data_IF_489841939110
#
_entry.id   IF_489841939110
#
_cell.length_a   1.000
_cell.length_b   1.000
_cell.length_c   1.000
_cell.angle_alpha   90.00
_cell.angle_beta   90.00
_cell.angle_gamma   90.00
#
_symmetry.space_group_name_H-M   'P 1'
#
loop_
_entity.id
_entity.type
_entity.pdbx_description
1 polymer ?
#
# COMPACT_ATOMS: atom_id res chain seq x y z
N UNK A 1 2.68 52.75 -5.41
CA UNK A 1 1.51 52.60 -6.48
C UNK A 1 2.02 51.59 -7.61
N UNK A 2 1.49 50.68 -7.20
CA UNK A 2 0.92 49.64 -8.79
C UNK A 2 2.16 49.03 -9.78
N UNK A 3 2.34 47.93 -9.60
CA UNK A 3 2.81 47.16 -10.64
C UNK A 3 1.93 45.67 -10.60
N UNK A 4 0.77 45.55 -11.36
CA UNK A 4 0.09 44.18 -11.18
C UNK A 4 0.64 43.01 -12.18
N UNK A 5 0.95 42.21 -11.74
CA UNK A 5 0.76 40.94 -12.67
C UNK A 5 0.07 40.19 -12.89
N UNK A 6 -0.46 40.33 -13.99
CA UNK A 6 -1.32 39.60 -14.96
C UNK A 6 -1.01 38.30 -14.74
N UNK A 7 -1.93 37.42 -13.90
CA UNK A 7 -1.82 35.67 -14.35
C UNK A 7 -2.89 35.71 -15.30
N UNK A 8 -2.30 35.02 -16.57
CA UNK A 8 -3.53 34.10 -17.51
C UNK A 8 -3.92 33.34 -16.65
N UNK A 9 -5.49 33.48 -16.36
CA UNK A 9 -5.83 32.67 -16.45
C UNK A 9 -6.18 31.86 -18.02
N UNK A 10 -6.04 30.68 -18.19
CA UNK A 10 -6.56 30.16 -19.52
C UNK A 10 -7.71 29.02 -19.22
N UNK A 11 -8.63 30.09 -19.86
CA UNK A 11 -9.71 29.24 -19.89
C UNK A 11 -9.38 28.03 -20.72
N UNK A 12 -10.50 27.03 -20.58
CA UNK A 12 -9.98 25.43 -21.16
C UNK A 12 -10.52 25.72 -22.56
N UNK A 13 -9.30 25.53 -23.30
CA UNK A 13 -9.05 25.85 -24.92
C UNK A 13 -8.90 24.56 -25.69
N UNK A 14 -10.19 24.15 -26.08
CA UNK A 14 -10.97 23.16 -26.90
C UNK A 14 -9.33 21.98 -27.60
N UNK A 15 -9.38 20.90 -27.18
CA UNK A 15 -8.73 20.52 -28.57
C UNK A 15 -9.90 20.04 -29.75
N UNK A 16 -10.40 20.60 -30.42
CA UNK A 16 -10.89 20.54 -31.69
C UNK A 16 -9.73 21.03 -32.59
N UNK A 17 -8.95 19.71 -32.98
CA UNK A 17 -7.53 20.45 -34.23
C UNK A 17 -7.78 18.74 -34.91
N UNK A 18 -8.92 18.73 -35.84
CA UNK A 18 -8.87 17.58 -36.58
C UNK A 18 -8.40 18.08 -38.48
N UNK A 19 -7.64 17.23 -38.78
CA UNK A 19 -7.18 17.78 -40.51
C UNK A 19 -6.08 18.72 -40.14
N UNK A 20 -5.37 18.03 -40.95
CA UNK A 20 -4.11 18.31 -42.39
C UNK A 20 -3.01 17.04 -42.13
N UNK A 21 -3.01 16.01 -42.37
CA UNK A 21 -2.27 15.45 -43.26
C UNK A 21 -2.37 14.83 -44.64
N UNK A 22 -2.08 15.10 -45.21
CA UNK A 22 -2.48 14.83 -46.26
C UNK A 22 -1.26 13.32 -46.54
N UNK A 23 -2.13 11.97 -47.44
CA UNK A 23 -1.44 11.03 -47.79
C UNK A 23 -0.37 11.22 -48.94
N UNK A 24 1.02 10.80 -48.24
CA UNK A 24 2.02 10.40 -49.48
C UNK A 24 2.36 8.89 -48.98
N UNK A 25 2.50 8.24 -50.22
CA UNK A 25 2.07 6.63 -50.57
C UNK A 25 3.53 6.25 -49.65
N UNK A 26 2.79 5.22 -49.01
CA UNK A 26 3.84 4.20 -48.25
C UNK A 26 4.16 2.86 -49.63
N UNK A 27 4.99 3.00 -50.62
CA UNK A 27 5.33 2.14 -51.58
C UNK A 27 6.50 1.69 -50.94
N UNK A 28 6.68 -0.16 -50.86
CA UNK A 28 8.10 -0.65 -50.81
C UNK A 28 9.03 -0.39 -50.01
N UNK A 29 9.10 -0.92 -48.33
CA UNK A 29 10.31 -1.40 -47.59
C UNK A 29 10.14 -2.95 -47.43
N UNK A 30 10.11 -3.58 -48.29
CA UNK A 30 11.10 -5.13 -48.71
C UNK A 30 12.32 -4.47 -49.35
N UNK A 31 13.58 -5.03 -48.59
CA UNK A 31 14.59 -5.17 -48.90
C UNK A 31 15.77 -3.91 -48.23
N UNK A 32 16.01 -4.24 -46.95
CA UNK A 32 17.34 -3.62 -45.93
C UNK A 32 17.21 -4.90 -45.22
N UNK A 33 17.13 -5.99 -45.73
CA UNK A 33 17.91 -7.18 -44.40
C UNK A 33 18.71 -8.22 -45.68
N UNK A 34 20.05 -8.02 -46.66
CA UNK A 34 20.33 -8.93 -47.26
C UNK A 34 21.86 -8.20 -47.04
N UNK A 35 23.11 -9.34 -46.54
CA UNK A 35 24.69 -9.51 -46.89
C UNK A 35 25.23 -8.46 -45.52
N UNK A 36 25.22 -9.26 -44.31
CA UNK A 36 26.78 -9.60 -44.71
C UNK A 36 26.72 -11.03 -43.25
N UNK A 37 26.47 -12.45 -43.70
CA UNK A 37 28.00 -12.97 -43.47
C UNK A 37 27.88 -13.86 -42.26
N UNK A 38 27.54 -15.02 -41.91
CA UNK A 38 28.26 -16.42 -42.23
C UNK A 38 29.07 -16.52 -40.80
N UNK A 39 28.33 -17.30 -40.30
CA UNK A 39 28.67 -18.22 -39.27
C UNK A 39 27.50 -18.86 -38.44
N UNK A 40 27.50 -20.10 -39.31
CA UNK A 40 26.41 -21.23 -38.43
C UNK A 40 27.40 -22.14 -37.67
N UNK A 41 27.06 -21.82 -36.94
CA UNK A 41 27.24 -23.35 -36.14
C UNK A 41 26.14 -24.47 -35.92
N UNK A 42 26.87 -25.84 -36.79
CA UNK A 42 25.08 -26.33 -36.52
C UNK A 42 25.19 -26.94 -35.19
N UNK A 43 23.75 -27.44 -34.75
CA UNK A 43 23.26 -27.96 -33.51
C UNK A 43 23.82 -29.86 -33.94
N UNK A 44 25.10 -30.36 -33.06
CA UNK A 44 25.11 -31.64 -33.11
C UNK A 44 23.87 -32.19 -32.02
N UNK A 45 23.31 -33.28 -32.71
CA UNK A 45 22.27 -34.38 -31.94
C UNK A 45 23.41 -34.73 -30.87
N UNK A 46 23.05 -34.78 -29.95
CA UNK A 46 23.92 -35.52 -28.91
C UNK A 46 22.92 -36.83 -29.14
N UNK A 47 23.57 -38.44 -29.06
CA UNK A 47 23.04 -39.47 -29.07
C UNK A 47 23.09 -40.02 -27.80
N UNK A 48 22.32 -40.89 -27.69
CA UNK A 48 21.78 -41.40 -26.05
C UNK A 48 22.95 -42.62 -26.13
N UNK A 49 23.81 -41.73 -24.48
CA UNK A 49 24.89 -42.81 -24.46
C UNK A 49 24.15 -43.51 -23.47
N UNK A 50 24.48 -45.06 -22.83
CA UNK A 50 24.03 -45.76 -22.15
C UNK A 50 24.44 -45.53 -20.35
N UNK A 51 23.72 -45.63 -19.75
CA UNK A 51 24.57 -45.16 -18.39
C UNK A 51 25.25 -46.14 -17.86
N UNK A 52 26.55 -45.79 -17.52
CA UNK A 52 27.47 -46.28 -16.68
C UNK A 52 26.58 -46.35 -15.27
N UNK A 53 26.77 -47.29 -14.83
CA UNK A 53 26.76 -47.81 -13.42
C UNK A 53 28.15 -47.39 -12.96
N UNK A 54 27.73 -46.25 -12.29
CA UNK A 54 28.35 -45.53 -11.07
C UNK A 54 27.76 -45.59 -10.08
N UNK A 55 28.18 -46.47 -9.07
CA UNK A 55 27.69 -46.34 -7.78
C UNK A 55 28.25 -45.62 -6.85
N UNK A 56 27.42 -44.19 -6.63
CA UNK A 56 28.48 -43.21 -5.53
C UNK A 56 27.46 -42.80 -4.48
N UNK A 57 28.80 -43.76 -3.47
CA UNK A 57 27.81 -43.70 -2.53
C UNK A 57 28.03 -42.66 -1.36
N UNK A 58 26.48 -41.90 -1.45
CA UNK A 58 26.10 -41.18 -1.11
C UNK A 58 25.98 -41.50 0.54
N UNK A 59 26.84 -41.00 1.38
CA UNK A 59 27.40 -41.56 2.68
C UNK A 59 25.47 -40.70 3.67
N UNK A 60 25.10 -42.03 4.14
CA UNK A 60 23.60 -41.81 5.10
C UNK A 60 23.49 -40.50 5.94
N UNK A 61 24.56 -39.75 6.06
CA UNK A 61 24.66 -38.54 6.53
C UNK A 61 24.37 -37.31 5.79
N UNK A 62 24.75 -37.42 4.73
CA UNK A 62 24.27 -36.02 3.93
C UNK A 62 22.92 -35.89 3.26
N UNK A 63 22.06 -37.33 2.85
CA UNK A 63 20.93 -37.34 3.03
C UNK A 63 19.85 -36.97 4.19
N UNK A 64 20.51 -36.69 4.86
CA UNK A 64 19.66 -36.75 6.59
C UNK A 64 19.95 -35.09 6.44
N UNK A 65 20.98 -34.33 6.41
CA UNK A 65 21.25 -32.70 6.30
C UNK A 65 20.20 -32.12 4.90
N UNK A 66 20.22 -32.58 4.29
CA UNK A 66 19.90 -32.17 3.17
C UNK A 66 18.30 -32.15 2.70
N UNK A 67 17.51 -33.72 3.28
CA UNK A 67 15.83 -33.58 4.07
C UNK A 67 15.52 -32.63 5.35
N UNK A 68 16.17 -32.97 5.82
CA UNK A 68 16.31 -31.42 7.14
C UNK A 68 16.31 -30.07 6.52
N UNK A 69 17.26 -29.76 5.53
CA UNK A 69 16.68 -28.35 5.14
C UNK A 69 15.74 -28.42 4.21
N UNK A 70 15.28 -29.44 3.46
CA UNK A 70 14.06 -29.29 3.02
C UNK A 70 13.04 -28.88 3.16
N UNK A 71 13.08 -29.52 4.32
CA UNK A 71 11.74 -29.94 5.28
C UNK A 71 11.64 -28.58 6.33
N UNK A 72 12.77 -27.90 6.54
CA UNK A 72 12.69 -26.27 6.82
C UNK A 72 12.37 -25.25 6.01
N UNK A 73 13.09 -25.67 4.66
CA UNK A 73 12.78 -24.46 3.93
C UNK A 73 11.25 -24.86 2.94
N UNK A 74 10.76 -26.07 3.26
CA UNK A 74 9.14 -26.07 3.06
C UNK A 74 8.04 -25.40 4.53
N UNK A 75 9.21 -25.71 5.49
CA UNK A 75 7.92 -25.36 7.01
C UNK A 75 8.26 -23.64 7.04
N UNK A 76 9.42 -22.52 6.58
CA UNK A 76 9.83 -21.61 6.19
C UNK A 76 8.63 -20.47 5.22
N UNK A 77 8.65 -21.76 4.04
CA UNK A 77 7.44 -21.90 2.84
C UNK A 77 6.14 -21.55 3.34
N UNK A 78 5.75 -22.13 4.12
CA UNK A 78 4.78 -22.31 4.80
C UNK A 78 4.41 -20.98 6.02
N UNK A 79 5.57 -20.34 6.18
CA UNK A 79 5.26 -19.32 7.39
C UNK A 79 5.20 -18.02 6.09
N UNK A 80 5.31 -17.86 5.26
CA UNK A 80 5.54 -16.75 4.39
C UNK A 80 6.80 -16.03 3.91
N UNK A 81 6.60 -15.02 2.37
CA UNK A 81 7.91 -15.07 1.90
C UNK A 81 9.27 -14.24 2.71
N UNK A 82 8.85 -13.65 4.05
CA UNK A 82 9.73 -12.91 5.28
C UNK A 82 9.80 -13.87 6.47
N UNK A 83 9.34 -15.42 6.06
CA UNK A 83 9.41 -15.98 7.05
C UNK A 83 11.27 -15.98 7.57
N UNK A 84 12.06 -16.37 8.95
CA UNK A 84 13.17 -16.12 9.26
C UNK A 84 13.58 -14.39 9.15
N UNK A 85 13.11 -13.59 8.65
CA UNK A 85 13.25 -12.62 9.04
C UNK A 85 13.21 -11.90 10.67
N UNK A 86 13.45 -11.19 11.29
CA UNK A 86 13.61 -10.89 12.87
C UNK A 86 13.15 -9.39 12.52
N UNK A 87 12.35 -8.54 12.59
CA UNK A 87 12.02 -7.29 13.24
C UNK A 87 11.82 -6.54 14.47
N UNK A 88 12.45 -5.31 14.78
CA UNK A 88 12.14 -4.37 16.18
C UNK A 88 11.32 -3.64 15.38
N UNK A 89 9.97 -3.43 15.57
CA UNK A 89 8.55 -2.50 16.02
C UNK A 89 8.87 -1.38 16.51
N UNK A 90 9.27 0.14 16.45
CA UNK A 90 9.63 0.87 17.65
C UNK A 90 8.32 1.86 16.83
N UNK A 91 7.14 1.59 16.37
CA UNK A 91 6.83 2.39 15.66
C UNK A 91 5.06 2.55 16.34
N UNK A 92 4.64 3.97 16.01
CA UNK A 92 3.19 3.85 16.56
C UNK A 92 2.90 4.70 15.55
N UNK A 93 1.33 5.00 15.77
CA UNK A 93 0.15 5.59 15.29
C UNK A 93 -0.14 4.50 13.91
N UNK A 94 0.50 4.80 12.55
CA UNK A 94 -0.29 4.38 11.39
C UNK A 94 0.75 3.93 10.64
N UNK A 95 1.82 5.08 9.88
CA UNK A 95 2.47 4.87 8.85
C UNK A 95 3.55 3.59 9.14
N UNK A 96 4.20 3.53 10.28
CA UNK A 96 5.27 2.57 10.67
C UNK A 96 4.27 1.60 11.23
N UNK A 97 3.37 1.05 12.04
CA UNK A 97 2.62 0.07 12.63
C UNK A 97 2.05 -0.33 10.99
N UNK A 98 1.31 0.05 9.80
CA UNK A 98 1.33 0.05 8.93
C UNK A 98 2.26 -1.01 7.91
N UNK A 99 3.53 -0.29 8.08
CA UNK A 99 4.89 -1.07 7.30
C UNK A 99 5.20 -2.03 8.30
N UNK A 100 5.09 -2.34 9.65
CA UNK A 100 5.68 -3.56 10.20
C UNK A 100 4.54 -4.77 10.03
N UNK A 101 3.49 -4.03 10.19
CA UNK A 101 2.34 -5.09 10.07
C UNK A 101 2.68 -6.21 8.48
N UNK A 102 2.81 -5.32 7.66
CA UNK A 102 3.00 -5.91 6.02
C UNK A 102 4.15 -6.80 5.90
N UNK A 103 4.90 -6.79 7.08
CA UNK A 103 6.52 -7.42 7.43
C UNK A 103 5.77 -8.60 7.96
N UNK A 104 5.20 -8.87 9.19
CA UNK A 104 4.50 -10.02 9.81
C UNK A 104 3.96 -10.42 9.11
N UNK A 105 2.65 -9.55 8.60
CA UNK A 105 1.80 -10.84 7.67
C UNK A 105 2.32 -11.47 6.42
N UNK A 106 3.32 -10.85 5.66
CA UNK A 106 4.32 -11.90 5.03
C UNK A 106 5.17 -12.73 5.67
N UNK A 107 5.02 -12.84 7.03
CA UNK A 107 6.03 -13.88 7.60
C UNK A 107 7.12 -13.50 8.62
N UNK A 108 7.53 -12.70 8.37
CA UNK A 108 8.75 -11.09 9.41
C UNK A 108 8.16 -11.96 11.28
N UNK A 109 9.21 -12.16 12.03
CA UNK A 109 9.28 -12.42 13.18
C UNK A 109 9.20 -10.89 13.54
N UNK A 110 7.90 -10.00 14.31
CA UNK A 110 7.89 -8.72 14.36
C UNK A 110 7.98 -8.27 15.49
N UNK A 111 8.45 -8.09 16.40
CA UNK A 111 8.36 -7.73 18.12
C UNK A 111 8.13 -6.23 18.25
N UNK A 112 7.28 -5.54 18.62
CA UNK A 112 6.90 -4.45 18.70
C UNK A 112 6.96 -3.82 20.36
N UNK A 113 7.79 -2.75 20.32
CA UNK A 113 8.48 -2.20 21.41
C UNK A 113 7.74 -1.20 21.75
N UNK A 114 6.93 -1.32 23.08
CA UNK A 114 5.73 -0.50 23.70
C UNK A 114 5.88 0.32 24.95
N UNK A 115 5.56 1.18 25.25
CA UNK A 115 5.65 2.00 26.29
C UNK A 115 5.34 1.27 27.30
N UNK A 116 5.79 0.59 28.68
CA UNK A 116 5.17 0.29 29.82
C UNK A 116 3.98 1.26 30.25
N UNK A 117 2.86 0.34 30.67
CA UNK A 117 2.07 0.95 31.03
C UNK A 117 0.57 1.58 29.78
N UNK A 118 1.42 1.77 28.75
CA UNK A 118 0.12 2.54 27.98
C UNK A 118 0.57 2.54 26.61
N UNK A 119 1.59 1.52 26.48
CA UNK A 119 2.05 1.26 25.12
C UNK A 119 2.25 1.99 23.71
N UNK A 120 1.48 2.01 22.62
CA UNK A 120 0.94 2.65 21.57
C UNK A 120 0.03 3.44 21.56
N UNK A 121 0.31 5.05 21.67
CA UNK A 121 -0.99 5.70 21.30
C UNK A 121 -2.31 5.19 20.47
N UNK A 122 -1.73 4.51 20.27
CA UNK A 122 -3.18 3.83 19.08
C UNK A 122 -4.25 2.85 19.94
N UNK A 123 -3.64 2.32 20.53
CA UNK A 123 -4.10 1.62 21.80
C UNK A 123 -5.61 2.32 21.97
N UNK A 124 -4.99 4.17 22.30
CA UNK A 124 -6.30 4.75 22.78
C UNK A 124 -6.70 5.61 22.17
N UNK A 125 -6.50 5.39 20.62
CA UNK A 125 -7.61 5.84 19.29
C UNK A 125 -8.83 5.06 19.64
N UNK A 126 -9.69 6.12 19.20
CA UNK A 126 -11.57 5.78 18.74
C UNK A 126 -11.16 5.57 17.02
N UNK A 127 -12.18 4.29 16.59
CA UNK A 127 -13.12 3.73 17.58
C UNK A 127 -12.55 2.74 18.14
N UNK A 128 -13.50 2.42 19.29
CA UNK A 128 -13.44 1.40 20.10
C UNK A 128 -14.61 0.27 19.79
N UNK A 129 -14.42 -1.12 20.19
CA UNK A 129 -15.23 -2.32 20.12
C UNK A 129 -16.22 -2.10 20.56
N UNK A 130 -17.55 -1.97 20.29
CA UNK A 130 -18.84 -1.42 20.98
C UNK A 130 -19.13 -0.04 21.97
N UNK A 131 -17.88 0.82 20.97
CA UNK A 131 -17.77 2.14 21.67
C UNK A 131 -17.28 2.46 23.20
N UNK A 132 -16.82 1.41 23.31
CA UNK A 132 -16.24 0.96 24.93
C UNK A 132 -14.63 1.40 25.07
N UNK A 133 -14.07 3.07 25.08
CA UNK A 133 -12.72 3.16 25.81
C UNK A 133 -11.83 2.13 26.65
N UNK A 134 -11.46 0.91 25.39
CA UNK A 134 -10.80 -0.23 25.95
C UNK A 134 -9.44 0.05 25.45
N UNK A 135 -8.04 0.21 26.17
CA UNK A 135 -7.48 0.18 25.34
C UNK A 135 -6.59 -1.31 24.20
N UNK A 136 -7.17 -2.21 24.69
CA UNK A 136 -7.30 -3.71 23.93
C UNK A 136 -8.61 -3.57 22.94
N UNK A 137 -9.10 -2.68 23.13
CA UNK A 137 -10.52 -2.63 21.90
C UNK A 137 -10.29 -1.48 20.83
N UNK A 138 -9.32 -0.91 20.60
CA UNK A 138 -8.74 0.18 19.57
C UNK A 138 -8.99 -0.74 18.14
N UNK A 139 -10.20 -0.04 17.32
CA UNK A 139 -10.25 -1.21 16.22
C UNK A 139 -9.06 -0.72 15.16
N UNK A 140 -8.59 0.89 15.41
CA UNK A 140 -6.90 1.35 14.86
C UNK A 140 -5.74 -0.02 15.02
N UNK A 141 -5.47 0.05 16.17
CA UNK A 141 -4.60 -0.89 17.15
C UNK A 141 -4.74 -2.58 16.57
N UNK A 142 -5.98 -2.68 16.82
CA UNK A 142 -6.49 -4.30 16.24
C UNK A 142 -6.12 -4.45 14.92
N UNK A 143 -6.57 -3.56 13.93
CA UNK A 143 -6.08 -3.80 12.65
C UNK A 143 -4.52 -3.84 12.40
N UNK A 144 -3.80 -3.02 12.66
CA UNK A 144 -2.29 -2.77 11.96
C UNK A 144 -1.18 -2.95 13.02
N UNK A 145 -1.84 -4.36 14.09
CA UNK A 145 -0.47 -4.89 14.95
C UNK A 145 -0.88 -7.10 14.83
N UNK A 146 -1.82 -6.86 14.18
CA UNK A 146 -1.83 -8.39 13.62
C UNK A 146 -0.59 -9.13 13.64
N UNK A 147 -0.64 -10.16 13.73
CA UNK A 147 1.19 -11.27 13.55
C UNK A 147 1.92 -11.10 14.44
N UNK A 148 1.95 -9.65 15.13
CA UNK A 148 3.15 -9.22 15.78
C UNK A 148 3.10 -9.56 17.46
N UNK A 149 4.42 -9.57 17.85
CA UNK A 149 4.65 -10.06 19.16
C UNK A 149 4.61 -8.47 20.00
N UNK A 150 4.29 -8.46 21.32
CA UNK A 150 3.97 -7.01 21.99
C UNK A 150 5.45 -6.93 23.10
N UNK A 151 5.91 -6.18 23.50
CA UNK A 151 7.13 -6.07 24.77
C UNK A 151 7.35 -4.91 25.27
N UNK A 152 6.87 -4.30 26.19
CA UNK A 152 7.33 -3.47 27.12
C UNK A 152 8.34 -2.81 27.52
N UNK A 153 8.84 -1.88 27.30
CA UNK A 153 10.23 -1.49 27.31
C UNK A 153 10.52 -0.25 27.33
N UNK A 154 10.84 0.53 28.43
CA UNK A 154 10.85 1.79 29.20
C UNK A 154 12.65 2.31 28.10
N UNK A 155 12.59 2.64 26.77
CA UNK A 155 14.27 2.92 26.41
C UNK A 155 14.24 4.36 26.68
N UNK A 156 13.93 5.16 27.73
CA UNK A 156 14.87 6.18 28.32
C UNK A 156 15.45 5.21 29.72
N UNK A 157 14.80 4.25 30.14
CA UNK A 157 15.65 3.66 31.20
C UNK A 157 16.96 2.95 30.89
N UNK A 158 18.15 3.18 31.61
CA UNK A 158 19.37 2.86 30.98
C UNK A 158 19.51 1.14 30.85
N UNK A 159 19.13 0.64 31.75
CA UNK A 159 18.58 -0.87 31.88
C UNK A 159 17.78 -1.67 30.36
N UNK A 160 16.95 -0.36 30.09
CA UNK A 160 15.59 -0.48 28.66
C UNK A 160 16.48 -0.46 27.30
N UNK A 161 17.23 0.84 27.63
CA UNK A 161 18.33 0.70 26.59
C UNK A 161 19.26 -0.32 26.06
N UNK A 162 19.77 -0.96 26.82
CA UNK A 162 20.51 -2.34 27.25
C UNK A 162 20.06 -3.17 26.44
N UNK A 163 19.11 -3.51 27.20
CA UNK A 163 18.20 -4.95 26.25
C UNK A 163 17.58 -4.21 25.21
N UNK A 164 16.96 -3.24 24.48
CA UNK A 164 16.91 -2.92 23.31
C UNK A 164 18.28 -3.20 22.37
N UNK A 165 19.48 -2.55 22.88
CA UNK A 165 20.65 -3.00 22.04
C UNK A 165 21.03 -4.48 21.73
N UNK A 166 20.87 -5.30 22.90
CA UNK A 166 21.16 -6.92 22.86
C UNK A 166 19.82 -7.22 21.79
N UNK A 167 18.60 -6.87 21.74
CA UNK A 167 17.69 -7.76 20.91
C UNK A 167 18.20 -6.39 19.10
N UNK A 168 18.68 -5.62 19.32
CA UNK A 168 19.24 -4.87 18.41
C UNK A 168 20.27 -5.95 17.69
N UNK A 169 21.29 -6.51 17.98
CA UNK A 169 22.34 -7.40 17.59
C UNK A 169 21.83 -8.36 16.86
N UNK A 170 20.49 -8.83 17.27
CA UNK A 170 20.16 -9.86 16.87
C UNK A 170 18.93 -10.04 15.63
N UNK A 171 19.01 -8.92 15.26
CA UNK A 171 17.91 -8.25 14.29
C UNK A 171 18.27 -8.17 12.87
N UNK A 172 17.80 -8.23 11.92
CA UNK A 172 17.98 -7.82 10.90
C UNK A 172 17.30 -6.41 10.37
N UNK A 173 16.48 -6.09 10.84
CA UNK A 173 15.48 -4.60 10.29
C UNK A 173 14.68 -4.06 11.93
N UNK A 174 15.43 -2.71 11.91
CA UNK A 174 14.49 -1.88 12.67
C UNK A 174 13.65 -0.94 12.19
N UNK A 175 12.46 -0.79 12.06
CA UNK A 175 11.46 0.11 11.92
C UNK A 175 11.25 1.26 12.93
N UNK A 176 11.34 2.31 12.76
CA UNK A 176 10.98 3.48 13.75
C UNK A 176 9.72 4.51 12.94
N UNK A 177 9.48 5.20 13.75
CA UNK A 177 8.51 6.53 13.29
C UNK A 177 8.54 7.81 14.12
N UNK A 178 9.34 8.01 14.64
CA UNK A 178 9.75 9.07 15.78
C UNK A 178 9.99 10.51 15.03
N UNK A 179 10.19 10.96 15.40
CA UNK A 179 10.63 12.49 15.20
C UNK A 179 12.05 12.58 15.07
N UNK A 180 12.58 13.02 13.88
CA UNK A 180 13.75 12.98 13.60
C UNK A 180 14.65 13.76 15.07
N UNK A 181 15.61 13.24 15.10
CA UNK A 181 16.51 13.48 16.02
C UNK A 181 16.47 12.56 17.42
N UNK A 182 14.86 11.56 17.69
CA UNK A 182 14.54 11.09 18.89
C UNK A 182 15.45 9.42 19.18
N UNK A 183 15.72 9.00 18.11
CA UNK A 183 16.36 7.95 18.29
C UNK A 183 18.30 8.21 18.68
N UNK A 184 18.39 9.49 18.01
CA UNK A 184 20.06 9.43 18.69
C UNK A 184 20.03 10.30 20.35
N UNK A 185 18.46 10.66 20.73
CA UNK A 185 18.33 10.96 22.25
C UNK A 185 18.15 10.03 22.63
N UNK A 186 17.93 9.18 22.20
CA UNK A 186 17.97 7.67 23.19
C UNK A 186 19.31 7.28 22.97
N UNK A 187 19.81 7.61 22.19
CA UNK A 187 21.58 6.66 22.25
C UNK A 187 21.24 5.36 21.32
N UNK A 188 20.14 5.22 20.91
CA UNK A 188 19.70 3.92 19.59
C UNK A 188 19.78 4.70 17.99
N UNK A 189 20.52 5.81 17.61
CA UNK A 189 20.41 5.97 16.59
C UNK A 189 21.05 5.26 15.53
N UNK A 190 21.32 5.57 14.49
CA UNK A 190 21.88 4.51 13.29
C UNK A 190 23.47 4.43 13.44
N UNK A 191 24.01 5.32 13.40
CA UNK A 191 25.66 5.69 14.03
C UNK A 191 25.44 4.28 15.16
N UNK A 192 24.74 4.25 16.04
CA UNK A 192 24.85 3.17 17.19
C UNK A 192 24.40 1.83 16.44
N UNK A 193 23.37 1.84 15.90
CA UNK A 193 22.75 0.66 15.41
C UNK A 193 23.73 -0.22 14.26
N UNK A 194 24.15 0.48 13.43
CA UNK A 194 25.68 0.07 12.54
C UNK A 194 26.55 -0.40 13.13
N UNK A 195 26.78 0.56 13.74
CA UNK A 195 28.29 0.12 14.16
C UNK A 195 28.46 -1.04 15.15
N UNK A 196 26.88 -1.81 15.78
CA UNK A 196 26.29 -2.53 16.52
C UNK A 196 26.35 -4.18 15.54
N UNK A 197 25.36 -3.27 14.35
CA UNK A 197 25.21 -4.66 13.91
C UNK A 197 25.38 -4.16 12.30
N UNK A 198 26.63 -4.25 11.54
CA UNK A 198 27.12 -3.52 10.07
C UNK A 198 25.67 -4.46 9.01
N UNK A 199 25.29 -5.17 9.29
CA UNK A 199 23.77 -5.82 8.66
C UNK A 199 22.77 -5.41 8.85
N UNK A 200 22.19 -4.48 10.03
CA UNK A 200 21.17 -4.21 10.24
C UNK A 200 20.37 -2.69 9.39
N UNK A 201 19.29 -2.94 9.11
CA UNK A 201 18.44 -1.78 8.39
C UNK A 201 17.76 -0.94 8.96
N UNK A 202 17.99 -0.04 8.76
CA UNK A 202 17.29 0.92 9.90
C UNK A 202 16.16 1.51 8.92
N UNK A 203 14.80 1.70 9.07
CA UNK A 203 13.30 1.93 8.39
C UNK A 203 13.37 3.06 8.86
N UNK A 204 13.56 4.74 8.69
CA UNK A 204 12.64 5.59 9.73
C UNK A 204 11.74 6.67 8.60
N UNK A 205 10.68 6.46 9.72
CA UNK A 205 9.32 7.30 8.13
C UNK A 205 8.97 8.47 9.78
N UNK A 206 9.09 9.69 8.68
CA UNK A 206 8.93 10.90 9.03
C UNK A 206 7.71 11.79 8.45
N UNK A 207 7.10 12.76 8.85
CA UNK A 207 6.83 13.84 7.95
C UNK A 207 6.99 13.76 6.62
N UNK A 208 8.06 14.75 7.25
CA UNK A 208 8.83 15.51 5.89
C UNK A 208 10.14 14.75 5.79
N UNK A 209 11.03 13.79 5.74
CA UNK A 209 11.96 13.32 6.10
C UNK A 209 12.75 13.22 7.42
N UNK A 210 14.25 13.18 7.18
CA UNK A 210 15.26 13.17 8.45
C UNK A 210 16.07 14.64 8.11
N UNK A 211 15.86 14.70 6.74
CA UNK A 211 16.87 16.40 6.28
C UNK A 211 16.13 17.15 5.84
N UNK A 212 16.91 17.81 5.43
CA UNK A 212 15.69 19.92 4.78
C UNK A 212 15.25 20.35 5.06
N UNK A 213 14.58 21.92 5.12
CA UNK A 213 14.31 22.47 5.56
C UNK A 213 13.09 22.56 6.80
N UNK A 214 12.25 21.27 6.19
CA UNK A 214 10.91 20.89 6.92
C UNK A 214 11.00 20.09 7.67
N UNK A 215 11.68 19.09 7.86
CA UNK A 215 12.48 18.01 8.71
C UNK A 215 11.92 18.15 10.17
N UNK A 216 11.90 19.60 10.92
CA UNK A 216 11.38 19.62 12.29
C UNK A 216 10.16 19.99 12.68
N UNK A 217 9.12 20.42 11.26
CA UNK A 217 8.04 21.15 11.29
C UNK A 217 6.54 19.64 11.65
N UNK A 218 5.87 19.69 12.54
CA UNK A 218 4.94 18.93 12.70
C UNK A 218 3.80 18.93 11.38
N UNK A 219 3.01 17.65 11.68
CA UNK A 219 2.15 17.71 10.45
C UNK A 219 0.92 16.97 11.38
N UNK A 220 0.16 17.06 10.11
CA UNK A 220 -1.37 15.79 10.46
C UNK A 220 -1.56 15.56 8.99
N UNK A 221 -2.26 14.32 8.89
CA UNK A 221 -2.80 13.64 7.54
C UNK A 221 -3.14 14.88 6.40
N UNK A 222 -3.57 16.31 7.65
CA UNK A 222 -4.10 17.18 5.94
C UNK A 222 -3.42 17.86 5.80
N UNK A 223 -2.36 18.56 6.68
CA UNK A 223 -1.53 19.09 6.24
C UNK A 223 -0.50 18.52 5.24
N UNK A 224 -0.01 17.57 5.75
CA UNK A 224 0.93 16.50 4.36
C UNK A 224 -0.22 16.61 3.39
N UNK A 225 -1.12 16.11 3.00
CA UNK A 225 -2.09 16.69 1.77
C UNK A 225 -1.86 17.71 1.09
N UNK A 226 -2.04 19.19 1.90
CA UNK A 226 -2.06 19.98 1.68
C UNK A 226 -0.85 20.50 0.80
N UNK A 227 0.29 20.35 1.25
CA UNK A 227 1.60 20.49 1.18
C UNK A 227 2.03 19.19 -0.37
N UNK A 228 1.52 18.38 -0.28
CA UNK A 228 1.54 16.98 -1.77
C UNK A 228 1.40 17.47 -3.03
N UNK A 229 0.38 18.29 -2.83
CA UNK A 229 -0.23 18.85 -4.22
C UNK A 229 -1.44 18.05 -4.31
N UNK A 230 -1.82 16.73 -4.01
CA UNK A 230 -2.36 16.11 -4.44
C UNK A 230 -3.84 16.53 -4.52
N UNK A 231 -3.88 17.47 -3.60
CA UNK A 231 -5.93 18.63 -2.78
C UNK A 231 -5.43 19.21 -4.55
N UNK A 232 -4.73 20.16 -4.84
CA UNK A 232 -4.94 20.74 -5.72
C UNK A 232 -5.72 20.21 -7.23
N UNK A 233 -5.49 19.09 -7.27
CA UNK A 233 -6.33 18.21 -8.10
C UNK A 233 -7.30 17.42 -7.75
N UNK A 234 -7.55 17.06 -6.61
CA UNK A 234 -9.31 16.51 -6.22
C UNK A 234 -9.87 17.55 -5.09
N UNK A 235 -11.35 16.99 -6.11
CA UNK A 235 -12.72 17.79 -5.78
C UNK A 235 -13.09 17.73 -6.89
N UNK A 236 -14.46 19.09 -6.94
CA UNK A 236 -14.50 19.70 -7.98
C UNK A 236 -14.02 21.41 -7.92
N UNK A 237 -13.87 22.35 -8.87
CA UNK A 237 -13.38 23.41 -9.66
C UNK A 237 -14.28 24.51 -8.47
N UNK A 238 -15.21 24.44 -8.66
CA UNK A 238 -16.01 25.51 -7.78
C UNK A 238 -16.38 25.18 -6.24
N UNK A 239 -15.19 24.29 -6.04
CA UNK A 239 -15.26 24.19 -4.63
C UNK A 239 -14.01 24.12 -4.01
N UNK A 240 -13.86 23.83 -2.58
CA UNK A 240 -12.59 23.91 -1.97
C UNK A 240 -11.64 22.52 -2.31
N UNK A 241 -10.46 22.69 -2.49
CA UNK A 241 -9.75 21.29 -2.57
C UNK A 241 -10.09 20.67 -1.55
N UNK A 242 -9.81 19.34 -1.86
CA UNK A 242 -10.36 18.12 -0.76
C UNK A 242 -9.10 16.63 -0.91
N UNK A 243 -9.17 16.84 0.32
CA UNK A 243 -8.40 15.49 0.64
C UNK A 243 -8.84 13.69 0.48
N UNK A 244 -7.98 12.98 0.25
CA UNK A 244 -8.68 11.57 0.29
C UNK A 244 -8.81 11.25 1.68
N UNK A 245 -10.53 10.61 1.63
CA UNK A 245 -10.94 10.47 3.13
C UNK A 245 -10.00 9.55 4.34
N UNK A 246 -10.15 10.02 5.52
CA UNK A 246 -9.32 9.10 6.42
C UNK A 246 -7.89 9.69 6.31
N UNK A 247 -6.57 8.29 6.54
CA UNK A 247 -5.39 8.46 6.41
C UNK A 247 -4.45 7.87 5.50
N UNK A 248 -4.85 7.89 4.37
CA UNK A 248 -4.54 7.21 2.91
C UNK A 248 -2.98 7.50 3.15
N UNK A 249 -2.59 9.11 3.27
CA UNK A 249 -0.91 9.31 2.73
C UNK A 249 -0.15 8.43 3.64
N UNK A 250 -0.65 8.09 5.52
CA UNK A 250 0.24 7.47 6.15
C UNK A 250 -0.15 6.08 5.25
N UNK A 251 -0.91 5.34 4.91
CA UNK A 251 -1.00 4.16 4.60
C UNK A 251 -0.13 3.97 3.19
N UNK A 252 -0.02 4.52 2.60
CA UNK A 252 0.85 4.94 1.30
C UNK A 252 2.47 4.76 1.83
N UNK A 253 2.73 5.37 3.08
CA UNK A 253 4.23 6.01 3.41
C UNK A 253 4.51 4.68 3.61
N UNK A 254 3.65 3.75 4.52
CA UNK A 254 3.62 2.92 5.14
C UNK A 254 4.01 1.55 4.01
N UNK A 255 3.01 1.68 3.30
CA UNK A 255 3.42 0.65 1.79
C UNK A 255 5.14 0.96 1.27
N UNK A 256 5.16 2.12 0.82
CA UNK A 256 6.47 2.35 0.64
C UNK A 256 7.63 1.81 1.26
N UNK A 257 7.58 2.26 2.47
CA UNK A 257 8.28 1.42 3.33
C UNK A 257 8.81 0.38 3.88
N UNK A 258 7.61 -0.62 3.86
CA UNK A 258 7.45 -1.90 3.75
C UNK A 258 7.95 -2.65 2.73
N UNK A 259 7.90 -2.09 1.24
CA UNK A 259 8.66 -2.36 -0.08
C UNK A 259 9.88 -2.40 -0.16
N UNK A 260 10.25 -1.41 0.28
CA UNK A 260 11.76 -0.89 0.23
C UNK A 260 12.04 -1.29 1.28
N UNK A 261 12.34 -1.95 2.59
CA UNK A 261 12.78 -2.77 3.42
C UNK A 261 12.53 -4.48 2.92
N UNK A 262 11.69 -4.97 2.56
CA UNK A 262 11.49 -5.98 2.13
C UNK A 262 12.81 -6.83 1.05
N UNK A 263 12.74 -5.11 -0.18
CA UNK A 263 13.68 -4.98 -1.46
C UNK A 263 15.03 -5.58 -0.91
N UNK A 264 15.44 -4.37 0.44
CA UNK A 264 17.21 -4.67 0.95
C UNK A 264 17.25 -6.00 1.83
N UNK A 265 16.15 -6.41 2.57
CA UNK A 265 16.20 -7.98 2.66
C UNK A 265 16.70 -8.65 1.61
N UNK A 266 16.40 -8.72 1.04
CA UNK A 266 16.61 -9.52 -0.23
C UNK A 266 18.18 -8.92 -1.07
N UNK A 267 18.24 -7.76 -0.86
CA UNK A 267 19.79 -7.45 -1.28
C UNK A 267 20.45 -7.72 -0.30
N UNK A 268 20.71 -7.32 1.04
CA UNK A 268 21.19 -8.00 2.17
C UNK A 268 22.05 -9.50 2.21
N UNK A 269 20.89 -10.35 1.81
CA UNK A 269 20.75 -11.84 1.32
C UNK A 269 22.04 -12.13 0.11
N UNK A 270 21.85 -11.26 -0.79
CA UNK A 270 22.96 -11.35 -1.91
C UNK A 270 24.12 -10.64 -1.21
N UNK A 271 24.80 -10.48 -0.30
CA UNK A 271 25.94 -9.64 0.43
C UNK A 271 26.24 -8.17 0.59
N UNK A 272 24.95 -7.56 0.18
CA UNK A 272 24.69 -5.46 0.53
C UNK A 272 25.23 -5.51 2.15
N UNK A 273 25.49 -4.41 1.96
CA UNK A 273 25.88 -4.11 3.89
C UNK A 273 24.13 -3.94 4.26
N UNK A 274 24.12 -3.70 5.73
CA UNK A 274 22.58 -3.30 6.21
C UNK A 274 22.91 -1.23 5.50
N UNK A 275 21.51 -0.71 6.00
CA UNK A 275 21.38 0.65 5.44
C UNK A 275 20.03 1.22 5.88
N UNK A 276 20.48 2.39 6.31
CA UNK A 276 19.21 3.61 6.98
C UNK A 276 18.55 3.91 5.75
N UNK A 277 16.80 3.53 5.82
CA UNK A 277 16.50 4.30 4.77
C UNK A 277 15.15 4.91 5.95
N UNK A 278 15.31 6.15 4.57
CA UNK A 278 14.49 7.50 5.39
C UNK A 278 13.53 7.48 4.67
N UNK A 279 11.78 7.87 4.60
CA UNK A 279 10.75 8.02 4.06
C UNK A 279 10.49 8.79 4.65
N UNK A 280 9.81 9.79 4.12
CA UNK A 280 8.72 10.90 4.04
C UNK A 280 7.96 10.74 3.52
N UNK A 281 6.68 10.67 4.69
CA UNK A 281 5.16 10.65 4.28
C UNK A 281 4.85 11.36 3.10
N UNK A 282 5.27 13.14 2.73
CA UNK A 282 5.28 13.75 2.07
C UNK A 282 5.98 13.34 0.83
N UNK A 283 6.88 13.20 0.66
CA UNK A 283 7.26 12.81 -0.97
C UNK A 283 6.79 11.67 -1.11
N UNK A 284 6.57 10.46 -0.48
CA UNK A 284 5.83 9.03 -0.89
C UNK A 284 3.98 9.96 -1.17
N UNK A 285 3.67 10.96 -0.87
CA UNK A 285 2.35 11.69 -1.52
C UNK A 285 2.65 12.05 -2.93
N UNK A 286 3.39 12.86 -2.73
CA UNK A 286 4.08 13.68 -3.83
C UNK A 286 4.44 12.89 -5.12
N UNK A 287 4.92 11.58 -4.78
CA UNK A 287 5.21 10.69 -5.54
C UNK A 287 4.06 10.06 -6.00
N UNK A 288 2.82 10.20 -6.00
CA UNK A 288 1.32 9.88 -6.62
C UNK A 288 1.59 10.62 -7.86
N UNK A 289 1.55 11.85 -7.62
CA UNK A 289 1.44 12.95 -8.74
C UNK A 289 1.70 12.74 -10.28
N UNK A 290 2.57 11.55 -10.58
CA UNK A 290 3.03 10.91 -11.73
C UNK A 290 2.51 11.71 -12.92
N UNK A 291 1.94 11.91 -12.95
CA UNK A 291 1.00 13.03 -14.67
C UNK A 291 1.03 14.71 -14.12
N UNK A 292 0.64 15.08 -13.42
CA UNK A 292 0.49 16.54 -12.97
C UNK A 292 1.97 17.40 -12.55
N UNK A 293 3.03 16.59 -12.04
CA UNK A 293 4.03 17.24 -12.09
C UNK A 293 4.98 17.54 -13.45
N UNK A 294 4.71 16.28 -14.28
CA UNK A 294 5.29 16.08 -15.80
C UNK A 294 4.22 17.14 -16.37
N UNK A 295 3.08 17.34 -16.57
CA UNK A 295 1.90 18.54 -17.17
C UNK A 295 2.98 20.20 -16.89
N UNK A 296 3.04 20.31 -15.44
CA UNK A 296 3.92 21.46 -15.40
C UNK A 296 5.36 21.35 -15.72
N UNK A 297 6.34 20.28 -15.51
CA UNK A 297 7.57 20.63 -15.88
C UNK A 297 7.93 20.23 -17.22
N UNK A 298 7.16 19.74 -18.55
CA UNK A 298 7.30 19.35 -19.39
C UNK A 298 6.06 20.37 -20.44
N UNK A 299 5.13 20.68 -20.16
CA UNK A 299 4.21 21.48 -20.56
C UNK A 299 3.91 23.10 -20.36
N UNK A 300 3.87 23.32 -18.66
CA UNK A 300 3.95 24.63 -18.09
C UNK A 300 2.56 24.89 -18.13
N UNK A 301 1.56 23.28 -17.95
CA UNK A 301 0.11 23.28 -17.61
C UNK A 301 -0.39 23.27 -16.11
N UNK A 302 -0.93 23.71 -15.56
CA UNK A 302 -1.43 23.16 -14.41
C UNK A 302 -2.78 22.33 -14.48
N UNK A 303 -2.57 21.22 -14.34
CA UNK A 303 -3.57 20.20 -14.16
C UNK A 303 -4.86 21.29 -13.28
N UNK A 304 -6.46 21.15 -13.82
CA UNK A 304 -7.36 21.53 -12.98
C UNK A 304 -7.73 20.07 -12.41
N UNK A 305 -8.51 20.96 -11.36
CA UNK A 305 -9.79 19.70 -10.22
C UNK A 305 -10.94 19.17 -11.42
N UNK A 306 -11.93 18.67 -11.42
CA UNK A 306 -13.20 17.77 -12.16
C UNK A 306 -13.98 19.70 -11.96
N UNK A 307 -14.31 19.83 -13.42
CA UNK A 307 -15.14 21.15 -13.69
C UNK A 307 -16.78 20.42 -12.89
N UNK A 308 -17.79 21.41 -12.88
CA UNK A 308 -18.46 21.49 -11.97
C UNK A 308 -20.04 20.83 -12.67
N UNK A 309 -19.63 21.00 -14.08
CA UNK A 309 -20.89 20.42 -15.49
C UNK A 309 -20.42 20.27 -16.66
N UNK A 310 -20.71 19.25 -17.31
CA UNK A 310 -20.58 19.28 -18.46
C UNK A 310 -19.39 18.14 -18.89
N UNK A 311 -19.26 17.67 -17.84
CA UNK A 311 -17.73 16.08 -17.96
C UNK A 311 -18.79 14.58 -18.04
N UNK A 312 -20.08 14.78 -18.18
CA UNK A 312 -20.59 13.70 -18.85
C UNK A 312 -20.41 12.36 -17.91
N UNK A 313 -20.11 11.18 -18.64
CA UNK A 313 -19.62 10.07 -18.20
C UNK A 313 -18.25 9.96 -17.49
N UNK A 314 -17.66 10.77 -17.17
CA UNK A 314 -16.11 11.35 -16.47
C UNK A 314 -16.66 11.68 -14.63
N UNK A 315 -18.62 11.75 -14.26
CA UNK A 315 -18.73 12.13 -13.09
C UNK A 315 -19.37 10.99 -12.19
N UNK A 316 -19.31 10.65 -11.10
CA UNK A 316 -20.09 10.17 -10.02
C UNK A 316 -21.46 10.48 -10.14
N UNK A 317 -22.08 9.93 -10.11
CA UNK A 317 -23.54 10.29 -10.66
C UNK A 317 -24.48 9.61 -9.31
N UNK A 318 -25.71 10.29 -8.75
CA UNK A 318 -26.74 9.44 -8.03
C UNK A 318 -27.61 9.25 -8.92
N UNK A 319 -27.77 7.95 -7.44
CA UNK A 319 -29.04 7.39 -8.14
C UNK A 319 -30.23 6.95 -6.82
N UNK A 320 -30.96 6.25 -6.83
CA UNK A 320 -31.75 5.90 -6.02
C UNK A 320 -31.39 5.83 -4.09
N UNK A 321 -29.97 4.94 -4.66
CA UNK A 321 -29.60 4.75 -2.99
C UNK A 321 -27.68 5.09 -3.10
N UNK A 322 -27.19 5.78 -3.73
CA UNK A 322 -25.70 6.18 -3.31
C UNK A 322 -25.49 6.58 -4.90
N UNK A 323 -23.92 6.07 -5.17
CA UNK A 323 -23.73 6.92 -6.32
C UNK A 323 -23.19 5.50 -7.09
N UNK A 324 -23.29 5.74 -8.90
CA UNK A 324 -22.64 5.40 -9.87
C UNK A 324 -21.58 5.95 -10.95
N UNK A 325 -20.28 5.30 -11.48
CA UNK A 325 -19.85 5.71 -12.08
C UNK A 325 -20.06 4.87 -13.55
N UNK A 326 -20.06 5.68 -14.85
CA UNK A 326 -20.74 5.00 -15.99
C UNK A 326 -19.63 5.96 -17.00
N UNK A 327 -19.06 4.58 -17.39
CA UNK A 327 -18.21 5.41 -18.59
C UNK A 327 -18.03 4.78 -20.32
N UNK A 328 -17.37 5.82 -21.36
CA UNK A 328 -17.39 5.02 -22.20
C UNK A 328 -16.48 4.07 -22.29
N UNK A 329 -16.88 2.68 -23.13
CA UNK A 329 -15.40 1.96 -22.48
C UNK A 329 -16.05 0.37 -23.48
N UNK A 330 -14.94 -0.62 -22.93
CA UNK A 330 -15.02 -2.09 -23.48
C UNK A 330 -15.83 -2.11 -24.70
N UNK A 331 -16.77 -3.14 -24.93
CA UNK A 331 -17.40 -3.33 -26.46
C UNK A 331 -18.65 -2.75 -26.65
N UNK A 332 -18.78 -1.51 -25.24
CA UNK A 332 -20.39 -1.05 -25.26
C UNK A 332 -20.44 0.17 -26.49
N UNK A 333 -21.09 0.08 -26.80
CA UNK A 333 -21.71 1.42 -27.79
C UNK A 333 -22.74 2.61 -27.21
N UNK A 334 -22.71 3.46 -27.50
CA UNK A 334 -23.72 4.63 -26.94
C UNK A 334 -25.31 4.47 -26.97
N UNK A 335 -25.69 3.76 -27.69
CA UNK A 335 -27.14 3.21 -27.50
C UNK A 335 -27.24 1.80 -26.78
N UNK A 336 -26.46 1.40 -26.15
CA UNK A 336 -26.57 0.36 -25.08
C UNK A 336 -26.39 1.03 -23.87
N UNK A 337 -26.05 2.37 -23.70
CA UNK A 337 -25.92 3.26 -22.27
C UNK A 337 -27.30 3.80 -22.26
N UNK A 338 -28.01 4.45 -23.55
CA UNK A 338 -28.81 4.91 -23.85
C UNK A 338 -30.45 3.59 -23.94
N UNK A 339 -30.12 2.54 -24.06
CA UNK A 339 -30.96 1.73 -23.01
C UNK A 339 -31.08 0.64 -22.28
N UNK A 340 -29.92 1.08 -21.48
CA UNK A 340 -29.20 0.71 -19.90
C UNK A 340 -30.27 1.76 -18.83
N UNK A 341 -29.97 3.05 -19.57
CA UNK A 341 -31.04 4.33 -18.82
C UNK A 341 -32.24 4.07 -19.18
N UNK A 342 -32.72 3.89 -20.32
CA UNK A 342 -33.94 4.08 -20.79
C UNK A 342 -34.78 5.00 -21.09
N UNK A 343 -33.96 5.89 -21.60
CA UNK A 343 -34.09 7.52 -21.51
C UNK A 343 -34.08 8.04 -23.02
N UNK A 344 -35.14 7.59 -23.89
CA UNK A 344 -35.40 7.70 -25.38
C UNK A 344 -34.46 8.83 -26.35
N UNK A 345 -34.72 9.90 -25.58
CA UNK A 345 -33.94 11.43 -26.01
C UNK A 345 -32.29 11.46 -25.65
N UNK A 346 -31.65 10.04 -25.37
CA UNK A 346 -30.25 9.63 -25.21
C UNK A 346 -30.08 9.21 -26.52
N UNK A 347 -30.82 8.30 -27.37
CA UNK A 347 -30.88 7.90 -28.78
C UNK A 347 -30.12 9.22 -30.52
N UNK A 348 -30.85 10.25 -29.62
CA UNK A 348 -30.74 11.88 -30.81
C UNK A 348 -29.19 11.42 -31.42
N UNK A 349 -29.41 11.98 -32.67
CA UNK A 349 -27.99 11.85 -33.15
C UNK A 349 -27.03 12.47 -32.52
N UNK A 350 -27.52 13.82 -32.10
CA UNK A 350 -26.31 14.91 -31.63
C UNK A 350 -25.64 14.35 -30.82
N UNK A 351 -26.27 13.35 -29.84
CA UNK A 351 -25.56 12.14 -28.78
C UNK A 351 -24.28 11.27 -29.39
N UNK A 352 -24.70 10.87 -30.61
CA UNK A 352 -23.72 9.78 -31.48
C UNK A 352 -22.28 9.67 -31.09
N UNK A 353 -21.52 11.03 -31.70
CA UNK A 353 -20.46 11.15 -31.14
C UNK A 353 -19.95 12.18 -29.80
N UNK A 354 -18.98 11.15 -29.42
CA UNK A 354 -17.80 12.29 -28.09
C UNK A 354 -17.59 13.53 -28.73
N UNK A 355 -17.55 14.32 -29.69
CA UNK A 355 -17.88 15.67 -30.20
C UNK A 355 -19.35 15.97 -29.47
N UNK A 356 -20.70 16.07 -30.04
CA UNK A 356 -21.49 16.00 -29.90
C UNK A 356 -22.32 15.95 -28.12
N UNK A 357 -21.54 15.13 -27.50
CA UNK A 357 -21.51 14.64 -26.10
C UNK A 357 -20.87 15.50 -25.37
N UNK A 358 -20.12 16.21 -25.83
CA UNK A 358 -19.29 17.69 -25.13
C UNK A 358 -19.50 18.66 -25.19
N UNK A 359 -20.54 18.87 -26.58
CA UNK A 359 -21.04 20.51 -27.04
C UNK A 359 -22.25 20.12 -26.26
N UNK A 360 -23.56 19.22 -26.17
CA UNK A 360 -24.39 18.99 -25.27
C UNK A 360 -24.61 18.66 -23.80
N UNK A 361 -23.07 18.84 -23.37
CA UNK A 361 -22.82 18.01 -22.12
C UNK A 361 -23.79 18.24 -21.37
N UNK A 362 -24.24 19.48 -20.86
CA UNK A 362 -25.51 19.76 -19.86
C UNK A 362 -26.80 19.42 -20.22
N UNK A 363 -27.35 19.21 -21.06
CA UNK A 363 -28.31 18.35 -21.47
C UNK A 363 -28.14 16.71 -21.32
N UNK A 364 -26.98 16.33 -21.65
CA UNK A 364 -26.78 14.56 -21.04
C UNK A 364 -26.74 15.09 -19.95
N UNK A 365 -25.99 15.70 -19.14
CA UNK A 365 -25.94 15.30 -17.67
C UNK A 365 -27.53 15.12 -17.18
N UNK A 366 -28.48 16.07 -17.48
CA UNK A 366 -29.97 16.16 -17.23
C UNK A 366 -30.38 14.67 -17.84
N UNK A 367 -30.29 14.09 -18.83
CA UNK A 367 -30.77 12.97 -19.15
C UNK A 367 -30.31 11.95 -18.49
N UNK A 368 -28.93 11.72 -18.52
CA UNK A 368 -28.09 10.67 -17.36
C UNK A 368 -28.86 10.40 -16.15
N UNK A 369 -29.15 11.32 -15.37
CA UNK A 369 -29.68 11.66 -14.27
C UNK A 369 -31.04 11.65 -14.25
N UNK A 370 -31.64 11.48 -15.12
CA UNK A 370 -33.52 11.09 -15.05
C UNK A 370 -33.30 9.58 -15.61
N UNK A 371 -32.56 8.93 -15.85
CA UNK A 371 -31.95 7.46 -15.79
C UNK A 371 -31.79 6.59 -14.70
N UNK A 372 -30.89 7.27 -14.13
CA UNK A 372 -30.25 6.65 -12.79
C UNK A 372 -31.27 6.59 -11.71
N UNK A 373 -32.19 8.10 -11.20
CA UNK A 373 -32.77 8.65 -10.25
C UNK A 373 -33.70 7.18 -9.74
N UNK A 374 -34.26 6.85 -10.49
CA UNK A 374 -35.12 6.19 -9.77
C UNK A 374 -34.73 4.22 -9.69
N UNK A 375 -33.82 4.24 -9.68
CA UNK A 375 -32.94 3.07 -9.94
C UNK A 375 -31.88 2.38 -8.58
N UNK A 376 -31.22 1.60 -7.74
CA UNK A 376 -30.58 1.51 -7.07
C UNK A 376 -29.36 0.98 -7.93
N UNK A 377 -28.53 1.72 -6.89
CA UNK A 377 -26.75 0.98 -7.68
C UNK A 377 -26.66 -0.55 -8.24
N UNK A 378 -27.09 -1.64 -7.12
CA UNK A 378 -27.01 -2.60 -7.57
C UNK A 378 -27.84 -3.40 -8.95
N UNK A 379 -28.80 -2.75 -9.06
CA UNK A 379 -29.70 -3.28 -9.93
C UNK A 379 -29.08 -2.67 -11.50
N UNK A 380 -28.62 -1.26 -11.30
CA UNK A 380 -27.81 -0.82 -12.49
C UNK A 380 -26.34 -1.76 -12.69
N UNK A 381 -25.93 -1.65 -11.79
CA UNK A 381 -25.10 -2.68 -11.92
C UNK A 381 -24.64 -3.99 -12.75
N UNK A 382 -25.72 -4.85 -12.24
CA UNK A 382 -26.15 -5.87 -12.51
C UNK A 382 -26.27 -6.19 -14.52
N UNK A 383 -27.16 -4.85 -14.52
CA UNK A 383 -27.59 -4.93 -15.75
C UNK A 383 -26.45 -4.65 -16.73
N UNK A 384 -25.92 -3.47 -16.18
CA UNK A 384 -24.36 -2.94 -17.26
C UNK A 384 -23.63 -4.23 -17.33
N UNK A 385 -22.99 -5.19 -16.36
CA UNK A 385 -22.49 -6.23 -16.32
C UNK A 385 -22.89 -6.92 -17.61
N UNK A 386 -24.55 -7.53 -17.41
CA UNK A 386 -25.02 -8.31 -18.62
C UNK A 386 -24.65 -7.76 -19.61
N UNK A 387 -24.70 -6.52 -20.14
CA UNK A 387 -24.30 -5.67 -20.94
C UNK A 387 -23.18 -5.33 -21.59
N UNK A 388 -22.22 -5.84 -20.84
CA UNK A 388 -20.49 -5.61 -21.03
C UNK A 388 -20.43 -4.04 -21.15
N UNK A 389 -21.06 -3.13 -20.55
CA UNK A 389 -20.94 -1.66 -20.33
C UNK A 389 -19.89 -1.54 -18.98
N UNK A 390 -18.80 -0.51 -19.25
CA UNK A 390 -18.10 -0.15 -18.10
C UNK A 390 -19.02 0.84 -16.83
N UNK A 391 -18.92 0.20 -16.00
CA UNK A 391 -19.72 0.43 -14.64
C UNK A 391 -19.32 0.26 -13.38
N UNK A 392 -19.42 1.27 -12.76
CA UNK A 392 -18.82 0.97 -11.04
C UNK A 392 -19.93 1.44 -10.49
N UNK A 393 -20.04 1.02 -9.34
CA UNK A 393 -21.23 1.70 -7.78
C UNK A 393 -20.26 2.02 -6.67
N UNK A 394 -20.69 3.06 -6.00
CA UNK A 394 -19.85 3.71 -4.73
C UNK A 394 -20.40 2.54 -3.54
N UNK A 395 -19.17 1.76 -3.50
CA UNK A 395 -19.49 0.97 -1.99
C UNK A 395 -18.89 1.72 -0.48
N UNK A 396 -20.24 1.60 0.37
CA UNK A 396 -19.74 1.27 1.49
C UNK A 396 -19.09 0.19 2.19
N UNK A 397 -18.62 0.25 3.70
CA UNK A 397 -18.19 -0.98 4.13
C UNK A 397 -19.55 -2.12 4.58
N UNK A 398 -20.78 -1.52 4.16
CA UNK A 398 -21.76 -2.74 4.81
C UNK A 398 -21.39 -3.22 2.87
N UNK A 399 -21.40 -2.67 1.98
CA UNK A 399 -21.27 -3.39 0.56
C UNK A 399 -19.95 -4.21 0.12
N UNK A 400 -18.87 -3.74 0.82
CA UNK A 400 -17.97 -4.31 0.91
C UNK A 400 -18.01 -5.74 1.83
N UNK A 401 -18.66 -6.09 2.36
CA UNK A 401 -18.66 -6.93 3.83
C UNK A 401 -19.46 -8.06 2.55
N UNK A 402 -20.57 -7.52 2.13
CA UNK A 402 -21.20 -8.60 1.62
C UNK A 402 -20.91 -8.86 -0.20
N UNK A 403 -19.64 -8.33 -0.84
CA UNK A 403 -19.47 -8.39 -2.09
C UNK A 403 -19.31 -9.36 -2.80
N UNK A 404 -20.06 -10.23 -3.52
CA UNK A 404 -19.31 -11.79 -4.25
C UNK A 404 -18.29 -11.80 -4.34
N UNK A 405 -17.38 -10.53 -5.27
CA UNK A 405 -15.80 -10.80 -5.53
C UNK A 405 -15.19 -11.00 -4.63
N UNK A 406 -15.77 -10.51 -3.66
CA UNK A 406 -13.99 -10.26 -2.12
C UNK A 406 -14.70 -11.42 -1.49
N UNK A 407 -15.85 -11.92 -1.54
CA UNK A 407 -16.15 -13.24 -0.67
C UNK A 407 -15.32 -14.60 -1.63
N UNK A 408 -15.66 -14.32 -3.03
CA UNK A 408 -15.17 -15.43 -3.69
C UNK A 408 -13.43 -15.49 -3.67
N UNK A 409 -13.21 -14.08 -3.39
CA UNK A 409 -11.90 -14.27 -3.33
C UNK A 409 -10.91 -14.64 -2.37
N UNK A 410 -11.85 -14.94 -1.14
CA UNK A 410 -11.05 -15.16 0.39
C UNK A 410 -10.73 -14.35 0.81
N UNK A 411 -11.40 -13.13 0.58
CA UNK A 411 -10.61 -11.49 1.24
C UNK A 411 -10.72 -11.59 2.79
N UNK A 412 -12.07 -11.54 3.39
CA UNK A 412 -12.59 -11.37 4.45
C UNK A 412 -12.20 -12.78 5.56
N UNK A 413 -11.20 -12.77 6.60
CA UNK A 413 -10.77 -13.70 7.24
C UNK A 413 -11.29 -13.83 8.95
N UNK A 414 -11.58 -14.04 9.40
CA UNK A 414 -12.33 -14.44 10.88
C UNK A 414 -10.95 -14.44 11.50
N UNK A 415 -10.73 -13.78 12.41
CA UNK A 415 -9.75 -13.41 13.60
C UNK A 415 -10.40 -13.30 15.29
N UNK A 416 -9.88 -14.38 15.65
CA UNK A 416 -10.49 -14.20 17.37
C UNK A 416 -9.25 -13.87 18.04
N UNK A 417 -10.27 -12.53 18.83
CA UNK A 417 -8.87 -11.71 19.67
C UNK A 417 -9.65 -12.09 20.99
N UNK A 418 -8.61 -11.78 21.85
CA UNK A 418 -9.24 -12.02 23.60
C UNK A 418 -10.41 -10.88 23.71
N UNK A 419 -10.07 -9.77 23.60
CA UNK A 419 -10.68 -8.47 23.91
C UNK A 419 -12.36 -8.90 22.49
N UNK A 420 -12.21 -9.02 21.67
CA UNK A 420 -13.36 -9.01 20.77
C UNK A 420 -14.37 -9.97 20.37
N UNK A 421 -13.63 -11.33 20.71
CA UNK A 421 -13.80 -12.18 20.06
C UNK A 421 -13.34 -12.58 18.61
N UNK A 422 -14.34 -13.69 17.82
CA UNK A 422 -14.20 -13.13 16.68
C UNK A 422 -14.94 -12.95 15.58
N UNK A 423 -14.31 -12.02 14.98
CA UNK A 423 -14.73 -10.89 13.89
C UNK A 423 -14.16 -10.91 12.71
N UNK A 424 -14.57 -10.42 11.51
CA UNK A 424 -14.35 -10.34 9.85
C UNK A 424 -13.30 -9.35 9.89
N UNK A 425 -11.42 -9.64 9.59
CA UNK A 425 -10.81 -8.64 8.90
C UNK A 425 -10.40 -8.78 7.72
N UNK A 426 -10.02 -7.34 7.20
CA UNK A 426 -9.78 -7.58 5.44
C UNK A 426 -8.32 -8.41 5.93
N UNK A 427 -8.18 -9.38 4.35
CA UNK A 427 -7.46 -9.74 4.18
C UNK A 427 -6.46 -9.56 3.59
N UNK A 428 -5.90 -10.51 2.78
CA UNK A 428 -4.12 -9.72 1.51
C UNK A 428 -5.20 -9.47 0.25
N UNK A 429 -4.91 -8.55 -0.39
CA UNK A 429 -5.10 -8.16 -1.48
C UNK A 429 -4.46 -8.96 -2.84
N UNK A 430 -3.41 -9.37 -2.35
CA UNK A 430 -2.53 -10.17 -3.18
C UNK A 430 -2.74 -11.98 -3.09
N UNK A 431 -2.77 -12.68 -3.90
CA UNK A 431 -2.52 -14.21 -3.73
C UNK A 431 -1.15 -14.74 -4.77
N UNK A 432 -0.36 -15.30 -3.64
CA UNK A 432 0.96 -15.72 -4.22
C UNK A 432 0.79 -17.73 -4.06
N UNK A 433 1.10 -18.12 -5.25
CA UNK A 433 1.11 -19.76 -5.53
C UNK A 433 1.93 -20.39 -4.43
N UNK A 434 3.22 -19.96 -3.96
CA UNK A 434 4.04 -20.86 -3.33
C UNK A 434 3.90 -20.37 -1.59
N UNK A 435 3.85 -19.00 -1.80
CA UNK A 435 3.94 -18.76 0.30
C UNK A 435 2.77 -17.94 0.20
N UNK A 436 1.61 -18.40 0.39
CA UNK A 436 0.35 -17.39 1.00
C UNK A 436 0.48 -16.60 2.13
N UNK A 437 -0.23 -15.62 1.64
CA UNK A 437 -0.54 -14.87 2.69
C UNK A 437 -1.20 -15.55 3.87
N UNK A 438 -1.16 -14.91 5.43
CA UNK A 438 -1.50 -15.75 6.52
C UNK A 438 -1.37 -14.79 7.81
N UNK A 439 -3.16 -14.83 8.32
CA UNK A 439 -3.38 -14.52 9.56
C UNK A 439 -2.94 -14.90 10.86
N UNK A 440 -1.74 -15.11 11.50
CA UNK A 440 -1.42 -16.55 12.01
C UNK A 440 -1.85 -16.26 13.72
N UNK A 441 -1.78 -15.32 14.10
CA UNK A 441 -2.05 -14.47 15.13
C UNK A 441 -3.22 -12.99 15.64
N UNK A 442 -3.99 -12.57 16.00
CA UNK A 442 -4.45 -11.42 16.25
C UNK A 442 -3.37 -10.58 16.50
N UNK A 443 -3.85 -8.94 16.83
CA UNK A 443 -3.11 -8.32 17.93
C UNK A 443 -2.88 -8.61 18.96
N UNK A 444 -1.22 -8.15 19.65
CA UNK A 444 -1.03 -8.72 20.90
C UNK A 444 -1.45 -8.12 22.06
N UNK A 445 -2.35 -8.68 23.26
CA UNK A 445 -1.96 -7.95 24.44
C UNK A 445 -1.24 -6.96 24.91
N UNK A 446 -1.02 -5.68 25.29
CA UNK A 446 0.25 -5.21 26.07
C UNK A 446 1.11 -5.65 26.44
N UNK A 447 2.16 -5.87 26.44
CA UNK A 447 2.95 -6.57 26.97
C UNK A 447 3.11 -8.17 27.00
N UNK A 448 2.39 -8.86 26.29
CA UNK A 448 1.81 -10.14 26.18
C UNK A 448 3.13 -10.95 25.99
N UNK A 449 4.11 -10.93 25.67
CA UNK A 449 5.28 -11.73 24.67
C UNK A 449 6.37 -10.74 25.84
N UNK A 450 6.20 -10.20 26.85
CA UNK A 450 7.77 -9.36 27.19
C UNK A 450 8.38 -10.60 27.83
N UNK A 451 7.77 -11.43 28.87
CA UNK A 451 8.46 -12.81 29.64
C UNK A 451 9.12 -13.34 28.25
N UNK A 452 9.19 -13.98 27.40
CA UNK A 452 8.90 -14.87 26.66
C UNK A 452 10.32 -14.42 25.80
N UNK A 453 10.12 -12.79 25.15
CA UNK A 453 11.05 -12.24 24.23
C UNK A 453 12.37 -11.87 25.34
N UNK A 454 12.27 -11.51 26.40
CA UNK A 454 13.73 -11.61 27.35
C UNK A 454 13.79 -12.80 27.69
N UNK A 455 13.45 -13.79 27.85
CA UNK A 455 14.61 -15.29 27.97
C UNK A 455 15.00 -15.55 26.58
N UNK A 456 14.96 -15.09 25.72
CA UNK A 456 15.44 -15.28 24.46
C UNK A 456 17.08 -14.56 24.69
N UNK A 457 17.24 -13.54 25.81
CA UNK A 457 18.60 -12.83 26.45
C UNK A 457 19.06 -13.44 27.22
N UNK A 458 18.18 -14.93 27.72
CA UNK A 458 18.47 -15.42 29.19
C UNK A 458 18.10 -14.02 30.62
N UNK A 459 17.07 -13.50 30.66
CA UNK A 459 17.41 -13.01 31.57
C UNK A 459 15.92 -14.14 31.95
N UNK A 460 16.00 -14.28 32.91
CA UNK A 460 15.23 -15.11 33.37
C UNK A 460 14.15 -14.28 34.25
N UNK A 461 12.80 -15.22 35.07
CA UNK A 461 11.57 -14.95 35.83
C UNK A 461 11.87 -13.87 36.78
N UNK A 462 12.95 -13.89 37.71
CA UNK A 462 13.36 -13.18 38.81
C UNK A 462 13.70 -11.81 38.65
N UNK A 463 14.51 -11.77 37.12
CA UNK A 463 14.76 -10.77 36.82
C UNK A 463 14.38 -9.99 36.01
N UNK A 464 12.66 -10.29 35.53
CA UNK A 464 11.70 -10.02 35.09
C UNK A 464 10.88 -9.09 35.64
N UNK A 465 10.87 -9.89 36.64
CA UNK A 465 10.11 -9.24 37.86
C UNK A 465 10.50 -8.03 38.53
N UNK A 466 11.90 -8.28 38.87
CA UNK A 466 13.11 -7.35 39.09
C UNK A 466 12.53 -5.79 38.27
N UNK A 467 12.69 -5.95 36.93
CA UNK A 467 12.83 -5.36 35.76
C UNK A 467 11.64 -4.58 35.64
N UNK A 468 10.18 -5.10 35.99
CA UNK A 468 9.16 -5.15 35.93
C UNK A 468 8.83 -3.90 37.32
N UNK A 469 8.90 -4.51 38.42
CA UNK A 469 9.28 -3.37 40.02
C UNK A 469 9.99 -2.04 39.50
N UNK A 470 11.04 -1.77 38.78
CA UNK A 470 11.92 -0.84 38.40
C UNK A 470 11.63 -0.36 37.08
N UNK A 471 9.95 -0.28 36.54
CA UNK A 471 9.71 0.49 34.83
C UNK A 471 10.42 0.27 34.09
N UNK A 472 11.12 -0.83 33.96
CA UNK A 472 12.01 -0.86 32.96
C UNK A 472 10.72 -1.40 31.79
N UNK A 473 10.18 -2.62 32.05
CA UNK A 473 9.00 -3.56 31.56
C UNK A 473 8.46 -3.19 31.69
#
# INVERSE_FOLDING_TARGET
MRRARRARRWGCCRCAAAARYRTRSCRRLSDVVARCGADAVAPRRLAAGQPTTGIHHVREGEKSVAAVAVAQAHEAAARGPLAGLRVLDLTWHIAGPYCTKLLADYGADVIKIERPGTGDPARHTPPFYHDRPDPEGSLLFLYLNTNKRSVTLNLKHEAGRRIFLELARRTDVVVESFRPGVMERLGIGWEVLSALNPRLILTSISNFGQTGPYRDLPASELVEYAMSGIMAISGRQDREPLKHGLSQGQYSAGATAAYITAALTYAQALGQPGQWIDVSIHESLAAELVMNEPYYAWMGAIQGRRPPSGDGLNNIMACKDGYVVLQMGGSAKWSDIADLLGVPELHDEKFATPDGRTRYAEELDRLLEAGLRARTKHELFDEAARRRILFGIAQDPADLLNCPQLRARGYWVQVDHPTTGPLPYPGEPVKMSATPWQLRRPAPLLGQHTAEVLAELGIDKEECERLRAEGVI
#
